data_IF_910947894371
#
_entry.id   IF_910947894371
#
_cell.length_a   1.000
_cell.length_b   1.000
_cell.length_c   1.000
_cell.angle_alpha   90.00
_cell.angle_beta   90.00
_cell.angle_gamma   90.00
#
_symmetry.space_group_name_H-M   'P 1'
#
loop_
_entity.id
_entity.type
_entity.pdbx_description
1 polymer ?
#
# COMPACT_ATOMS: atom_id res chain seq x y z
N UNK A 1 4.49 -15.23 -4.83
CA UNK A 1 3.14 -15.81 -4.72
C UNK A 1 3.41 -16.97 -5.62
N UNK A 2 4.12 -16.91 -7.05
CA UNK A 2 4.02 -18.61 -7.52
C UNK A 2 5.18 -19.52 -6.55
N UNK A 3 6.14 -18.84 -6.12
CA UNK A 3 6.90 -19.54 -5.18
C UNK A 3 6.50 -20.53 -4.11
N UNK A 4 5.36 -19.61 -3.26
CA UNK A 4 4.72 -20.19 -2.35
C UNK A 4 3.51 -20.83 -2.49
N UNK A 5 3.19 -21.09 -3.27
CA UNK A 5 1.70 -22.11 -3.66
C UNK A 5 0.36 -21.11 -3.95
N UNK A 6 0.78 -19.72 -3.88
CA UNK A 6 -0.61 -18.97 -3.60
C UNK A 6 -1.08 -18.56 -4.82
N UNK A 7 -2.85 -19.25 -5.43
CA UNK A 7 -3.12 -19.18 -6.40
C UNK A 7 -3.49 -17.27 -6.60
N UNK A 8 -2.79 -16.87 -7.52
CA UNK A 8 -2.83 -15.63 -8.10
C UNK A 8 -3.51 -15.43 -9.62
N UNK A 9 -4.08 -14.06 -9.51
CA UNK A 9 -4.61 -13.80 -11.23
C UNK A 9 -4.08 -12.43 -11.32
N UNK A 10 -3.84 -12.14 -12.56
CA UNK A 10 -2.77 -10.71 -13.28
C UNK A 10 -4.10 -10.38 -14.40
N UNK A 11 -4.55 -9.22 -13.62
CA UNK A 11 -5.87 -8.51 -14.67
C UNK A 11 -5.30 -7.12 -14.97
N UNK A 12 -4.91 -6.53 -16.26
CA UNK A 12 -4.51 -5.64 -16.29
C UNK A 12 -5.25 -4.35 -17.19
N UNK A 13 -5.32 -3.29 -16.53
CA UNK A 13 -6.26 -2.25 -17.00
C UNK A 13 -6.61 -2.05 -18.26
N UNK A 14 -7.08 -1.71 -19.09
CA UNK A 14 -7.66 -1.70 -20.32
C UNK A 14 -8.00 -0.32 -20.60
N UNK A 15 -7.28 0.82 -20.95
CA UNK A 15 -7.71 1.94 -21.80
C UNK A 15 -8.33 2.85 -21.02
N UNK A 16 -8.41 4.42 -21.36
CA UNK A 16 -8.94 5.19 -20.32
C UNK A 16 -10.46 4.90 -19.98
N UNK A 17 -11.48 4.77 -20.34
CA UNK A 17 -12.77 3.88 -19.85
C UNK A 17 -12.42 2.95 -18.99
N UNK A 18 -11.48 2.08 -18.76
CA UNK A 18 -11.51 0.91 -18.24
C UNK A 18 -12.59 0.16 -17.48
N UNK A 19 -13.76 0.22 -18.45
CA UNK A 19 -15.05 -0.93 -17.52
C UNK A 19 -14.95 -2.34 -17.66
N UNK A 20 -13.82 -2.57 -19.08
CA UNK A 20 -13.45 -4.09 -18.77
C UNK A 20 -13.22 -4.48 -17.85
N UNK A 21 -12.39 -3.68 -17.14
CA UNK A 21 -12.07 -4.34 -16.73
C UNK A 21 -12.34 -4.66 -14.56
N UNK A 22 -13.38 -3.67 -14.30
CA UNK A 22 -14.16 -3.51 -13.44
C UNK A 22 -14.93 -4.55 -13.14
N UNK A 23 -15.50 -5.08 -14.36
CA UNK A 23 -16.66 -6.23 -14.89
C UNK A 23 -15.40 -7.22 -14.39
N UNK A 24 -14.24 -7.77 -15.33
CA UNK A 24 -13.27 -8.73 -15.33
C UNK A 24 -13.28 -8.69 -13.57
N UNK A 25 -12.90 -7.99 -12.53
CA UNK A 25 -12.36 -8.08 -11.41
C UNK A 25 -13.53 -8.24 -10.45
N UNK A 26 -14.68 -8.22 -10.61
CA UNK A 26 -16.15 -8.55 -10.28
C UNK A 26 -16.71 -10.26 -10.77
N UNK A 27 -16.55 -10.04 -12.00
CA UNK A 27 -16.50 -11.49 -12.32
C UNK A 27 -15.80 -12.32 -11.41
N UNK A 28 -14.05 -12.35 -11.55
CA UNK A 28 -13.12 -12.73 -10.49
C UNK A 28 -13.75 -13.04 -8.90
N UNK A 29 -14.34 -11.95 -8.64
CA UNK A 29 -14.26 -11.74 -6.81
C UNK A 29 -15.44 -12.79 -6.95
N UNK A 30 -16.58 -12.83 -7.53
CA UNK A 30 -17.65 -13.84 -7.41
C UNK A 30 -17.17 -14.94 -7.62
N UNK A 31 -16.33 -15.48 -8.71
CA UNK A 31 -15.80 -16.69 -8.75
C UNK A 31 -15.47 -17.38 -7.62
N UNK A 32 -14.29 -16.58 -7.25
CA UNK A 32 -13.37 -17.20 -6.13
C UNK A 32 -13.93 -16.51 -4.72
N UNK A 33 -15.06 -16.73 -4.38
CA UNK A 33 -15.62 -16.22 -3.45
C UNK A 33 -15.02 -15.12 -2.53
N UNK A 34 -14.66 -14.32 -2.59
CA UNK A 34 -14.45 -12.98 -1.85
C UNK A 34 -14.20 -12.57 -1.19
N UNK A 35 -14.05 -12.34 0.00
CA UNK A 35 -15.29 -12.19 1.19
C UNK A 35 -14.42 -10.72 1.91
N UNK A 36 -13.29 -10.54 1.68
CA UNK A 36 -12.38 -9.25 2.03
C UNK A 36 -11.69 -8.88 0.56
N UNK A 37 -11.82 -7.41 0.82
CA UNK A 37 -10.73 -6.95 -0.28
C UNK A 37 -9.85 -6.08 0.34
N UNK A 38 -8.22 -6.38 -0.44
CA UNK A 38 -7.38 -5.71 0.71
C UNK A 38 -6.63 -5.02 -0.39
N UNK A 39 -6.24 -3.68 -0.43
CA UNK A 39 -5.58 -2.67 -1.39
C UNK A 39 -4.69 -2.37 -1.08
N UNK A 40 -3.56 -2.03 -1.69
CA UNK A 40 -2.39 -1.27 -1.31
C UNK A 40 -2.14 0.23 -1.91
N UNK A 41 -1.58 0.97 -2.28
CA UNK A 41 -1.18 1.92 -2.68
C UNK A 41 -2.59 3.06 -3.02
N UNK A 42 -2.69 4.44 -3.31
CA UNK A 42 -3.65 5.16 -3.33
C UNK A 42 -4.39 4.66 -5.13
N UNK A 43 -3.77 4.42 -5.79
CA UNK A 43 -4.26 4.62 -6.78
C UNK A 43 -5.53 3.24 -6.81
N UNK A 44 -4.52 2.04 -6.23
CA UNK A 44 -5.48 0.99 -5.95
C UNK A 44 -6.88 1.29 -4.99
N UNK A 45 -6.45 1.75 -4.08
CA UNK A 45 -7.78 1.63 -3.08
C UNK A 45 -8.86 2.41 -3.77
N UNK A 46 -8.36 3.79 -4.66
CA UNK A 46 -9.47 4.09 -5.21
C UNK A 46 -10.77 3.19 -6.21
N UNK A 47 -9.81 2.11 -7.07
CA UNK A 47 -10.04 1.27 -7.90
C UNK A 47 -11.49 0.59 -7.29
N UNK A 48 -10.86 -0.12 -6.02
CA UNK A 48 -11.04 -1.01 -5.25
C UNK A 48 -12.22 -0.78 -4.41
N UNK A 49 -12.10 0.46 -4.05
CA UNK A 49 -13.16 1.33 -2.77
C UNK A 49 -14.57 1.24 -4.03
N UNK A 50 -14.61 1.55 -4.98
CA UNK A 50 -15.68 1.01 -6.41
C UNK A 50 -15.90 -0.11 -6.47
N UNK A 51 -15.33 -0.74 -6.55
CA UNK A 51 -15.76 -2.34 -6.68
C UNK A 51 -16.32 -3.23 -5.28
N UNK A 52 -15.49 -2.54 -3.92
CA UNK A 52 -16.43 -2.98 -2.69
C UNK A 52 -17.34 -2.43 -2.90
N UNK A 53 -18.03 -0.81 -3.27
CA UNK A 53 -19.59 -0.78 -2.90
C UNK A 53 -20.67 -1.29 -3.96
N UNK A 54 -19.66 -1.72 -4.89
CA UNK A 54 -20.94 -2.37 -5.97
C UNK A 54 -21.10 -3.84 -5.26
N UNK A 55 -19.82 -4.42 -5.09
CA UNK A 55 -19.80 -5.64 -4.43
C UNK A 55 -20.28 -6.12 -2.95
N UNK A 56 -20.36 -5.27 -2.58
CA UNK A 56 -21.06 -5.09 -1.01
C UNK A 56 -19.86 -5.48 0.19
N UNK A 57 -18.29 -5.91 -0.32
CA UNK A 57 -17.49 -6.69 0.28
C UNK A 57 -16.82 -5.20 1.33
N UNK A 58 -16.51 -5.99 1.97
CA UNK A 58 -15.53 -4.63 3.65
C UNK A 58 -14.31 -4.83 2.37
N UNK A 59 -13.61 -3.27 2.54
CA UNK A 59 -12.29 -2.88 2.08
C UNK A 59 -10.85 -2.58 3.35
N UNK A 60 -10.01 -3.24 3.28
CA UNK A 60 -9.18 -2.56 3.85
C UNK A 60 -8.01 -1.98 2.77
N UNK A 61 -7.98 -1.09 3.04
CA UNK A 61 -6.41 -0.13 2.47
C UNK A 61 -4.85 -0.07 2.99
N UNK A 62 -3.80 -0.14 2.47
CA UNK A 62 -2.56 -0.22 3.12
C UNK A 62 -1.97 1.08 2.36
N UNK A 63 -1.55 1.78 2.97
CA UNK A 63 -0.55 3.28 2.47
C UNK A 63 0.60 2.66 2.85
N UNK A 64 1.44 3.12 1.73
CA UNK A 64 2.96 2.73 2.35
C UNK A 64 3.87 3.65 1.78
N UNK A 65 3.35 5.09 1.75
CA UNK A 65 4.10 6.66 1.35
C UNK A 65 3.66 7.88 1.64
N UNK A 66 3.65 8.70 1.28
CA UNK A 66 3.43 9.83 1.31
C UNK A 66 2.34 9.54 -0.07
N UNK A 67 1.47 10.28 -0.25
CA UNK A 67 0.91 9.99 -1.17
C UNK A 67 0.56 11.44 -2.39
N UNK A 68 1.26 11.69 -3.30
CA UNK A 68 1.05 12.99 -4.41
C UNK A 68 -0.49 12.97 -4.92
N UNK A 69 -1.00 13.62 -3.97
CA UNK A 69 -2.12 14.32 -4.97
C UNK A 69 -2.40 15.48 -5.70
N UNK A 70 -2.13 15.64 -6.59
CA UNK A 70 -2.27 16.86 -7.04
C UNK A 70 -3.44 17.59 -7.16
N UNK A 71 -3.96 18.82 -5.80
CA UNK A 71 -4.82 19.38 -6.29
C UNK A 71 -5.58 19.95 -7.50
N UNK A 72 -5.04 20.26 -8.14
CA UNK A 72 -5.41 20.58 -9.76
C UNK A 72 -5.98 19.50 -10.12
N UNK A 73 -5.57 18.10 -9.67
CA UNK A 73 -6.51 16.81 -10.52
C UNK A 73 -7.78 16.66 -10.85
N UNK A 74 -8.33 16.31 -11.97
CA UNK A 74 -9.70 16.34 -12.22
C UNK A 74 -10.16 15.65 -11.16
N UNK A 75 -11.65 15.94 -10.67
CA UNK A 75 -12.43 15.14 -10.33
C UNK A 75 -11.80 14.61 -8.42
N UNK A 76 -11.12 15.56 -8.04
CA UNK A 76 -10.10 15.12 -6.90
C UNK A 76 -11.46 14.81 -5.68
N UNK A 77 -12.45 15.74 -5.61
CA UNK A 77 -13.55 15.64 -4.56
C UNK A 77 -14.60 14.28 -4.68
N UNK A 78 -14.69 13.97 -5.73
CA UNK A 78 -15.60 12.42 -6.19
C UNK A 78 -14.50 11.28 -5.53
N UNK A 79 -13.03 11.39 -6.41
CA UNK A 79 -12.16 10.24 -5.58
C UNK A 79 -12.39 10.25 -4.32
N UNK A 80 -12.19 11.42 -3.88
CA UNK A 80 -11.96 11.13 -2.26
C UNK A 80 -13.58 10.84 -1.60
N UNK A 81 -14.61 10.94 -2.24
CA UNK A 81 -15.51 10.85 -1.92
C UNK A 81 -16.15 9.19 -1.90
N UNK A 82 -15.81 8.87 -3.56
CA UNK A 82 -15.54 7.31 -3.40
C UNK A 82 -14.88 6.26 -2.63
N UNK A 83 -13.51 6.62 -2.12
CA UNK A 83 -12.57 6.34 -1.36
C UNK A 83 -13.08 6.42 0.26
N UNK A 84 -13.33 7.38 0.62
CA UNK A 84 -14.18 7.48 2.31
C UNK A 84 -15.12 6.36 2.34
N UNK A 85 -16.06 6.40 0.95
CA UNK A 85 -17.93 5.56 1.26
C UNK A 85 -16.96 4.41 1.04
N UNK A 86 -15.81 3.58 0.17
CA UNK A 86 -15.40 2.39 -0.03
C UNK A 86 -14.71 1.87 1.34
N UNK A 87 -13.68 2.12 1.55
CA UNK A 87 -12.88 1.86 2.28
C UNK A 87 -13.28 1.65 4.13
N UNK A 88 -13.12 -0.20 4.36
CA UNK A 88 -13.77 0.63 5.95
C UNK A 88 -12.96 0.83 6.49
N UNK A 89 -11.58 0.64 6.72
CA UNK A 89 -10.28 0.66 7.37
C UNK A 89 -8.96 0.84 6.40
N UNK A 90 -8.22 2.23 6.88
CA UNK A 90 -7.20 2.36 6.74
C UNK A 90 -6.20 1.98 7.37
N UNK A 91 -4.76 1.42 6.51
CA UNK A 91 -3.71 1.13 7.90
C UNK A 91 -2.39 2.22 7.15
N UNK A 92 -2.25 3.02 7.93
CA UNK A 92 -0.64 3.69 7.41
C UNK A 92 0.32 2.74 8.21
N UNK A 93 1.93 2.80 7.56
CA UNK A 93 2.91 1.83 7.74
C UNK A 93 4.02 2.96 9.20
N UNK A 94 3.54 3.79 9.53
CA UNK A 94 4.00 4.96 10.32
C UNK A 94 2.94 6.19 10.93
N UNK A 95 3.29 6.40 11.83
CA UNK A 95 2.14 7.72 12.67
C UNK A 95 2.59 8.71 11.60
N UNK A 96 3.85 9.09 11.01
CA UNK A 96 4.03 10.14 10.36
C UNK A 96 3.10 10.06 9.19
N UNK A 97 3.11 9.25 8.35
CA UNK A 97 1.41 8.51 7.61
C UNK A 97 0.76 9.05 8.03
N UNK A 98 0.18 8.47 9.04
CA UNK A 98 -0.60 8.46 9.61
C UNK A 98 -1.40 10.26 10.13
N UNK A 99 -0.65 10.79 10.28
CA UNK A 99 -0.78 12.57 10.47
C UNK A 99 -0.64 13.37 9.25
N UNK A 100 0.13 12.72 7.88
CA UNK A 100 0.19 13.11 6.60
C UNK A 100 -1.09 12.95 6.43
N UNK A 101 -2.15 11.73 5.73
CA UNK A 101 -2.89 11.64 5.54
C UNK A 101 -4.35 12.26 6.46
N UNK A 102 -4.93 11.92 7.72
CA UNK A 102 -5.34 13.27 8.18
C UNK A 102 -4.69 14.90 8.10
N UNK A 103 -3.91 15.34 8.09
CA UNK A 103 -3.83 16.50 7.65
C UNK A 103 -3.91 17.54 6.27
N UNK A 104 -3.79 16.21 5.38
CA UNK A 104 -4.63 16.19 4.03
C UNK A 104 -6.05 15.73 4.09
N UNK A 105 -6.20 15.99 4.83
CA UNK A 105 -8.29 15.32 4.86
C UNK A 105 -8.42 14.53 3.88
N UNK A 106 -7.40 13.54 3.81
CA UNK A 106 -7.43 12.08 2.77
C UNK A 106 -8.79 11.42 3.54
N UNK A 107 -8.82 11.05 4.62
CA UNK A 107 -9.95 10.02 5.23
C UNK A 107 -9.55 10.95 7.02
N UNK A 108 -11.05 10.17 7.35
CA UNK A 108 -10.46 10.48 9.02
C UNK A 108 -10.32 10.02 9.81
N UNK A 109 -9.39 10.68 11.06
CA UNK A 109 -8.75 9.57 11.71
C UNK A 109 -9.24 8.65 12.08
N UNK A 110 -10.59 8.44 12.47
CA UNK A 110 -11.43 7.46 13.27
C UNK A 110 -11.41 5.96 12.23
N UNK A 111 -10.66 6.34 11.00
CA UNK A 111 -10.86 5.32 9.63
C UNK A 111 -8.78 4.77 9.24
N UNK A 112 -8.65 5.43 10.26
CA UNK A 112 -6.92 5.41 9.92
C UNK A 112 -6.33 4.64 11.30
N UNK A 113 -5.90 3.07 11.28
CA UNK A 113 -5.20 2.68 11.90
C UNK A 113 -3.69 2.37 11.85
N UNK A 114 -2.59 2.44 12.44
CA UNK A 114 -1.03 2.10 12.43
C UNK A 114 -0.76 0.48 12.57
N UNK A 115 -0.19 -0.10 11.36
CA UNK A 115 0.40 -1.22 11.52
C UNK A 115 2.08 -0.43 11.05
N UNK A 116 3.22 -0.74 11.57
CA UNK A 116 4.40 -0.97 10.79
C UNK A 116 4.93 -2.06 10.35
N UNK A 117 5.60 -1.56 9.56
CA UNK A 117 5.76 -2.72 8.23
C UNK A 117 7.12 -3.64 9.71
N UNK A 118 7.10 -5.05 9.30
CA UNK A 118 7.96 -5.96 10.08
C UNK A 118 9.11 -6.06 9.12
N UNK A 119 10.55 -6.30 10.02
CA UNK A 119 11.65 -6.07 9.52
C UNK A 119 12.01 -7.78 10.43
N UNK A 120 12.75 -8.05 9.40
CA UNK A 120 13.18 -9.41 10.26
C UNK A 120 15.14 -9.50 10.87
N UNK A 121 14.17 -9.44 11.94
CA UNK A 121 15.32 -9.12 13.43
C UNK A 121 16.83 -10.31 13.11
N UNK A 122 16.81 -11.73 12.56
CA UNK A 122 18.14 -12.27 12.03
C UNK A 122 18.88 -11.81 11.12
N UNK A 123 18.49 -11.22 10.33
CA UNK A 123 19.36 -10.26 9.26
C UNK A 123 19.62 -9.26 9.95
N UNK A 124 20.19 -8.76 11.08
CA UNK A 124 20.56 -7.75 11.64
C UNK A 124 21.43 -8.11 12.94
N UNK A 125 22.69 -9.02 12.38
CA UNK A 125 23.18 -9.13 14.14
C UNK A 125 24.47 -8.06 13.77
N UNK A 126 25.37 -8.03 15.45
CA UNK A 126 26.55 -7.20 15.50
C UNK A 126 27.45 -7.64 14.84
N UNK A 127 27.80 -8.92 14.43
CA UNK A 127 28.86 -9.64 13.80
C UNK A 127 29.02 -9.50 12.11
N UNK A 128 27.98 -9.01 11.65
CA UNK A 128 27.95 -8.63 10.02
C UNK A 128 28.84 -7.31 9.67
N UNK A 129 28.79 -6.13 11.02
CA UNK A 129 29.37 -5.08 10.84
C UNK A 129 31.53 -5.77 10.66
N UNK A 130 31.90 -6.15 11.43
CA UNK A 130 32.93 -6.12 11.70
C UNK A 130 33.49 -7.14 10.42
N UNK A 131 32.76 -8.35 9.91
CA UNK A 131 32.85 -8.73 8.61
C UNK A 131 33.02 -7.67 7.39
N UNK A 132 31.93 -7.02 7.38
CA UNK A 132 32.00 -5.71 6.17
C UNK A 132 32.70 -5.19 6.35
N UNK A 133 33.20 -4.36 7.56
CA UNK A 133 34.34 -3.66 7.48
C UNK A 133 36.01 -3.99 6.97
N UNK A 134 35.86 -5.42 7.25
CA UNK A 134 37.00 -6.14 6.70
C UNK A 134 37.21 -6.34 5.53
N UNK A 135 35.72 -6.27 4.75
CA UNK A 135 35.84 -7.07 3.52
C UNK A 135 36.03 -6.11 2.58
N UNK A 136 35.71 -4.66 2.78
CA UNK A 136 35.62 -2.99 2.44
C UNK A 136 36.96 -2.63 2.71
N UNK A 137 37.87 -3.04 3.43
CA UNK A 137 39.01 -2.40 4.15
C UNK A 137 39.35 -1.03 4.85
N UNK A 138 37.76 -1.07 5.58
CA UNK A 138 37.44 0.40 6.30
C UNK A 138 38.37 0.18 7.72
N UNK A 139 39.23 0.78 8.55
CA UNK A 139 39.56 0.54 9.30
C UNK A 139 38.64 0.63 10.70
N UNK A 140 38.74 -0.01 11.79
CA UNK A 140 37.50 0.21 13.21
C UNK A 140 37.67 1.36 13.69
N UNK A 141 38.59 2.48 13.50
CA UNK A 141 38.48 3.70 14.26
C UNK A 141 37.74 4.99 13.31
N UNK A 142 37.57 4.55 11.81
CA UNK A 142 36.88 5.27 11.40
C UNK A 142 35.36 5.48 11.71
N UNK A 143 35.01 6.62 10.86
CA UNK A 143 33.76 7.41 10.63
C UNK A 143 33.08 6.42 9.02
N UNK A 144 32.07 5.68 9.30
CA UNK A 144 31.36 5.12 8.36
C UNK A 144 30.46 5.93 8.26
N UNK A 145 29.99 6.50 7.53
CA UNK A 145 29.06 7.26 6.19
C UNK A 145 28.22 5.87 6.26
N UNK A 146 27.09 5.55 5.63
CA UNK A 146 26.07 4.79 4.94
C UNK A 146 25.16 5.37 4.48
N UNK A 147 24.98 5.85 2.97
CA UNK A 147 23.52 6.10 2.49
C UNK A 147 23.30 4.69 1.58
N UNK A 148 21.83 4.12 2.10
CA UNK A 148 21.29 3.52 1.33
C UNK A 148 19.98 3.94 0.30
N UNK A 149 19.82 4.52 -1.03
CA UNK A 149 18.62 4.77 -1.27
C UNK A 149 18.18 3.71 -2.58
N UNK A 150 17.07 2.53 -3.23
CA UNK A 150 16.92 2.29 -3.81
C UNK A 150 16.86 2.72 -5.36
#
# INVERSE_FOLDING_TARGET
MKSRGIRYHIVKPHGLLSIPYYVQLLKLIRRENVALIHSHLLGSTLTYSLISLIARLPLIATLHGRVDINPRERFVFIKQMIMRLGVNKLIAVSKDLSSFIESRNLFPRKAIDVIYNGVDESRYSSGILRKLRAQLGIPEDSILIGSLKR
#
